data_IF_220237968262
#
_entry.id   IF_220237968262
#
_cell.length_a   1.000
_cell.length_b   1.000
_cell.length_c   1.000
_cell.angle_alpha   90.00
_cell.angle_beta   90.00
_cell.angle_gamma   90.00
#
_symmetry.space_group_name_H-M   'P 1'
#
loop_
_entity.id
_entity.type
_entity.pdbx_description
1 polymer ?
#
# COMPACT_ATOMS: atom_id res chain seq x y z
N UNK A 1 -6.14 -32.46 20.28
CA UNK A 1 -4.82 -32.03 19.81
C UNK A 1 -4.98 -30.45 19.25
N UNK A 2 -4.31 -29.88 19.25
CA UNK A 2 -4.25 -28.56 18.29
C UNK A 2 -4.15 -28.67 16.88
N UNK A 3 -4.72 -28.43 16.16
CA UNK A 3 -4.36 -29.17 14.37
C UNK A 3 -3.37 -27.65 13.58
N UNK A 4 -2.64 -27.70 13.87
CA UNK A 4 -1.40 -26.25 12.90
C UNK A 4 -2.57 -26.41 11.48
N UNK A 5 -2.35 -25.11 11.19
CA UNK A 5 -2.77 -24.64 10.23
C UNK A 5 -1.72 -24.60 9.26
N UNK A 6 -1.61 -25.66 7.85
CA UNK A 6 -0.03 -25.26 7.31
C UNK A 6 -0.61 -24.36 6.24
N UNK A 7 0.77 -23.53 6.07
CA UNK A 7 0.46 -22.12 4.89
C UNK A 7 0.90 -22.99 3.54
N UNK A 8 0.51 -23.48 2.42
CA UNK A 8 1.31 -23.33 1.45
C UNK A 8 1.53 -22.43 0.18
N UNK A 9 2.87 -21.62 -0.32
CA UNK A 9 2.31 -20.58 -1.04
C UNK A 9 1.38 -21.29 -2.09
N UNK A 10 0.68 -20.73 -2.94
CA UNK A 10 -0.47 -20.52 -3.77
C UNK A 10 0.56 -19.33 -4.45
N UNK A 11 0.57 -19.62 -6.10
CA UNK A 11 1.49 -18.83 -6.62
C UNK A 11 -0.03 -18.17 -7.54
N UNK A 12 -0.77 -16.93 -6.93
CA UNK A 12 -2.20 -16.47 -7.58
C UNK A 12 -0.43 -14.94 -8.30
N UNK A 13 -0.66 -14.58 -9.61
CA UNK A 13 -0.21 -13.72 -10.07
C UNK A 13 0.56 -12.62 -9.54
N UNK A 14 2.01 -12.88 -9.21
CA UNK A 14 2.53 -11.92 -8.98
C UNK A 14 2.02 -10.49 -9.00
N UNK A 15 1.40 -9.96 -8.11
CA UNK A 15 1.53 -8.28 -8.67
C UNK A 15 2.51 -7.67 -8.72
N UNK A 16 2.99 -7.50 -9.89
CA UNK A 16 4.16 -6.92 -10.42
C UNK A 16 3.91 -5.64 -10.68
N UNK A 17 5.51 -5.42 -10.12
CA UNK A 17 5.93 -3.42 -10.41
C UNK A 17 7.40 -3.54 -11.32
N UNK A 18 6.83 -2.99 -12.62
CA UNK A 18 7.67 -2.70 -13.66
C UNK A 18 8.87 -1.18 -13.60
N UNK A 19 8.86 -0.22 -12.36
CA UNK A 19 9.17 1.02 -12.76
C UNK A 19 10.20 1.21 -11.52
N UNK A 20 11.53 1.13 -12.20
CA UNK A 20 12.60 1.75 -11.32
C UNK A 20 12.74 0.45 -10.32
N UNK A 21 12.72 -0.50 -10.42
CA UNK A 21 13.68 -1.04 -9.11
C UNK A 21 13.70 -1.30 -8.57
N UNK A 22 12.44 -0.18 -7.23
CA UNK A 22 11.69 0.13 -6.14
C UNK A 22 11.17 -1.00 -5.73
N UNK A 23 11.49 -1.69 -4.20
CA UNK A 23 10.58 -2.86 -3.89
C UNK A 23 9.72 -2.15 -2.66
N UNK A 24 8.57 -3.01 -2.62
CA UNK A 24 7.59 -2.97 -2.35
C UNK A 24 7.83 -3.77 -0.82
N UNK A 25 7.77 -2.80 0.25
CA UNK A 25 8.19 -3.48 1.42
C UNK A 25 6.73 -3.93 2.64
N UNK A 26 5.84 -3.12 2.44
CA UNK A 26 5.12 -2.83 2.97
C UNK A 26 3.59 -3.41 2.73
N UNK A 27 2.82 -3.78 3.06
CA UNK A 27 1.87 -4.73 2.55
C UNK A 27 0.47 -4.38 3.44
N UNK A 28 -1.03 -3.73 3.41
CA UNK A 28 -2.11 -3.97 4.22
C UNK A 28 -3.47 -4.44 3.55
N UNK A 29 -4.11 -4.96 4.36
CA UNK A 29 -5.62 -4.83 3.41
C UNK A 29 -6.80 -4.40 4.27
N UNK A 30 -7.62 -3.66 3.73
CA UNK A 30 -9.01 -3.98 4.23
C UNK A 30 -9.88 -4.84 4.76
N UNK A 31 -11.36 -4.94 5.16
CA UNK A 31 -12.40 -5.49 4.68
C UNK A 31 -13.34 -5.57 3.84
N UNK A 32 -12.84 -4.12 2.80
CA UNK A 32 -13.55 -3.83 1.56
C UNK A 32 -12.81 -5.08 0.16
N UNK A 33 -11.65 -5.65 0.92
CA UNK A 33 -10.63 -6.22 -0.44
C UNK A 33 -10.03 -5.37 -0.70
N UNK A 34 -9.65 -3.92 -0.82
CA UNK A 34 -8.30 -3.08 -1.05
C UNK A 34 -7.31 -3.18 0.04
N UNK A 35 -6.33 -3.87 -1.00
CA UNK A 35 -4.84 -4.63 -0.84
C UNK A 35 -4.11 -3.14 -1.44
N UNK A 36 -3.05 -2.40 -0.01
CA UNK A 36 -2.47 -1.13 -0.69
C UNK A 36 -0.94 -1.79 -0.55
N UNK A 37 0.19 -1.29 -1.43
CA UNK A 37 1.30 -1.96 -1.28
C UNK A 37 2.37 -0.53 -0.84
N UNK A 38 3.24 -0.36 -0.39
CA UNK A 38 4.26 1.06 -0.19
C UNK A 38 5.42 0.30 -0.12
N UNK A 39 6.11 1.49 -1.51
CA UNK A 39 7.42 1.56 -1.70
C UNK A 39 8.53 1.92 -1.09
N UNK A 40 9.80 1.56 -1.28
CA UNK A 40 10.59 2.58 -0.55
C UNK A 40 10.77 3.82 -1.28
N UNK A 41 10.20 4.28 -2.44
CA UNK A 41 10.59 5.36 -3.44
C UNK A 41 8.82 6.11 -3.10
N UNK A 42 8.64 5.87 -1.98
CA UNK A 42 6.86 6.41 -2.00
C UNK A 42 6.16 6.42 -2.74
N UNK A 43 6.09 4.94 -3.82
CA UNK A 43 4.62 5.01 -4.51
C UNK A 43 4.14 3.94 -3.40
N UNK A 44 2.79 4.17 -3.73
CA UNK A 44 1.45 3.90 -3.32
C UNK A 44 0.68 3.14 -4.20
N UNK A 45 0.62 1.54 -4.00
CA UNK A 45 -0.38 1.16 -5.30
C UNK A 45 -1.67 0.61 -4.55
N UNK A 46 -2.86 0.50 -4.94
CA UNK A 46 -4.21 0.39 -4.73
C UNK A 46 -4.60 -0.90 -5.58
N UNK A 47 -5.05 -2.03 -4.86
CA UNK A 47 -5.30 -3.42 -6.04
C UNK A 47 -6.80 -3.65 -5.27
N UNK A 48 -7.68 -4.20 -6.35
CA UNK A 48 -8.38 -5.35 -5.50
C UNK A 48 -8.04 -6.26 -5.44
N UNK A 49 -8.35 -6.53 -4.25
CA UNK A 49 -7.55 -8.10 -3.86
C UNK A 49 -7.86 -9.59 -4.07
N UNK A 50 -8.85 -9.21 -4.66
CA UNK A 50 -9.60 -10.28 -5.34
C UNK A 50 -9.18 -10.88 -6.71
N UNK A 51 -9.04 -9.93 -7.89
CA UNK A 51 -8.73 -10.27 -9.20
C UNK A 51 -7.43 -9.86 -9.32
N UNK A 52 -6.81 -8.97 -8.47
CA UNK A 52 -4.98 -8.72 -8.83
C UNK A 52 -5.38 -7.34 -9.20
N UNK A 53 -6.30 -6.61 -9.81
CA UNK A 53 -6.50 -5.42 -10.54
C UNK A 53 -5.26 -4.30 -9.74
N UNK A 54 -4.94 -3.87 -10.13
CA UNK A 54 -4.12 -2.27 -9.86
C UNK A 54 -5.17 -1.08 -10.37
N UNK A 55 -5.99 -0.61 -9.33
CA UNK A 55 -7.14 0.27 -9.88
C UNK A 55 -6.32 1.69 -9.75
N UNK A 56 -5.48 1.70 -8.60
CA UNK A 56 -4.53 2.99 -8.75
C UNK A 56 -3.00 3.32 -8.30
N UNK A 57 -1.94 4.38 -8.32
CA UNK A 57 -0.73 4.05 -8.66
C UNK A 57 -0.31 5.47 -8.82
N UNK A 58 -0.30 6.01 -7.48
CA UNK A 58 0.05 6.99 -6.38
C UNK A 58 1.58 7.34 -5.81
N UNK A 59 2.43 8.46 -6.09
CA UNK A 59 3.49 8.86 -5.55
C UNK A 59 3.23 9.71 -4.45
N UNK A 60 3.54 9.49 -3.28
CA UNK A 60 3.41 10.10 -1.95
C UNK A 60 4.38 11.88 -2.10
N UNK A 61 4.04 12.79 -2.14
CA UNK A 61 4.46 13.99 -1.84
C UNK A 61 5.46 14.48 -1.02
N UNK A 62 7.00 14.57 -0.88
CA UNK A 62 7.65 14.69 0.34
C UNK A 62 7.52 15.92 0.65
N UNK A 63 6.91 15.69 2.19
CA UNK A 63 7.36 17.79 2.82
C UNK A 63 8.25 18.22 2.63
N UNK A 64 7.97 19.33 2.57
CA UNK A 64 9.03 20.53 2.38
C UNK A 64 10.25 20.37 2.99
N UNK A 65 11.37 20.85 2.35
CA UNK A 65 12.59 20.56 2.70
C UNK A 65 13.02 19.37 2.89
N UNK A 66 12.21 18.12 2.42
CA UNK A 66 12.77 16.66 2.65
C UNK A 66 13.37 16.54 0.70
N UNK A 67 14.31 15.84 1.18
CA UNK A 67 14.84 15.33 -0.38
C UNK A 67 14.21 13.98 -1.23
N UNK A 68 13.91 13.87 -2.36
CA UNK A 68 13.15 12.89 -3.18
C UNK A 68 13.99 11.06 -2.94
N UNK A 69 14.89 11.52 -2.00
CA UNK A 69 15.59 10.23 -1.67
C UNK A 69 15.20 9.81 0.04
N UNK A 70 13.95 10.32 0.54
CA UNK A 70 13.37 10.35 1.94
C UNK A 70 11.95 10.16 1.67
N UNK A 71 11.66 9.77 0.22
CA UNK A 71 10.24 9.49 -0.32
C UNK A 71 9.63 8.76 0.57
N UNK A 72 10.43 6.98 1.09
CA UNK A 72 9.78 6.23 1.14
C UNK A 72 9.03 5.81 2.27
N UNK A 73 8.05 4.82 1.77
CA UNK A 73 6.92 4.35 2.43
C UNK A 73 7.68 3.49 3.72
N UNK A 74 7.54 3.58 4.85
CA UNK A 74 7.64 2.22 6.41
C UNK A 74 6.89 1.83 6.76
N UNK A 75 5.81 2.29 6.86
CA UNK A 75 4.39 2.01 7.63
C UNK A 75 3.12 1.84 6.79
N UNK A 76 1.98 0.82 6.65
CA UNK A 76 1.09 1.25 6.40
C UNK A 76 0.31 0.72 7.39
N UNK A 77 -0.80 1.12 7.54
CA UNK A 77 -2.16 0.74 8.55
C UNK A 77 -3.29 0.96 7.81
N UNK A 78 -4.10 0.37 7.51
CA UNK A 78 -5.96 0.95 7.93
C UNK A 78 -6.37 1.61 9.23
N UNK A 79 -7.11 2.23 9.51
CA UNK A 79 -7.92 2.84 10.61
C UNK A 79 -8.64 1.84 11.30
N UNK A 80 -9.64 1.91 12.20
CA UNK A 80 -10.95 1.35 12.86
C UNK A 80 -11.33 0.73 11.56
N UNK A 81 -11.86 1.90 11.26
CA UNK A 81 -13.14 1.93 10.14
C UNK A 81 -12.58 1.14 8.99
N UNK A 82 -11.24 0.93 8.62
CA UNK A 82 -11.01 0.36 7.41
C UNK A 82 -10.90 1.36 5.82
N UNK A 83 -11.85 2.78 6.31
CA UNK A 83 -11.99 3.89 5.34
C UNK A 83 -10.72 4.87 5.30
N UNK A 84 -9.97 4.56 5.88
CA UNK A 84 -8.80 5.56 6.23
C UNK A 84 -7.22 4.93 6.09
N UNK A 85 -6.41 4.89 5.44
CA UNK A 85 -5.19 4.43 5.27
C UNK A 85 -4.32 5.78 5.94
N UNK A 86 -3.11 5.22 6.65
CA UNK A 86 -2.40 5.77 7.49
C UNK A 86 -0.87 5.26 6.62
N UNK A 87 0.08 6.34 6.26
CA UNK A 87 1.33 5.82 5.94
C UNK A 87 2.32 6.61 6.77
N UNK A 88 3.36 5.74 7.03
CA UNK A 88 4.49 6.34 7.98
C UNK A 88 5.48 6.71 6.91
N UNK A 89 6.16 8.03 6.62
CA UNK A 89 7.10 7.65 5.65
C UNK A 89 8.66 8.28 6.28
N UNK A 90 9.55 8.03 5.31
CA UNK A 90 10.94 8.39 5.33
C UNK A 90 10.71 9.94 5.76
N UNK A 91 10.19 10.67 4.92
CA UNK A 91 10.21 12.41 5.54
C UNK A 91 10.00 12.77 6.70
N UNK A 92 9.50 12.13 7.53
CA UNK A 92 9.19 12.25 9.15
C UNK A 92 7.74 12.32 9.43
N UNK A 93 7.09 11.85 8.36
CA UNK A 93 5.56 12.65 8.66
C UNK A 93 4.81 11.16 8.54
N UNK A 94 3.48 11.60 8.91
CA UNK A 94 2.42 10.34 8.59
C UNK A 94 1.65 10.83 7.83
N UNK A 95 1.19 10.31 6.56
CA UNK A 95 0.49 10.52 6.07
C UNK A 95 -1.26 9.85 6.14
N UNK A 96 -2.46 10.69 6.10
CA UNK A 96 -3.54 10.06 5.69
C UNK A 96 -4.41 9.98 4.61
N UNK A 97 -4.58 9.12 4.00
CA UNK A 97 -5.27 8.75 2.94
C UNK A 97 -6.97 8.39 3.26
N UNK A 98 -7.77 8.80 2.18
CA UNK A 98 -9.37 8.92 2.40
C UNK A 98 -9.93 8.53 0.70
N UNK A 99 -11.22 8.02 0.72
CA UNK A 99 -11.87 7.74 -0.87
C UNK A 99 -11.91 9.30 -1.15
N UNK A 100 -11.71 9.05 -2.23
CA UNK A 100 -12.71 10.58 -2.91
C UNK A 100 -14.05 10.38 -2.88
N UNK A 101 -15.23 11.19 -2.88
CA UNK A 101 -16.62 10.81 -3.02
C UNK A 101 -16.79 11.43 -3.72
N UNK A 102 -16.37 11.97 -4.72
CA UNK A 102 -16.86 12.39 -5.72
C UNK A 102 -16.15 11.61 -7.39
N UNK A 103 -15.34 10.25 -6.80
CA UNK A 103 -14.93 9.51 -7.74
C UNK A 103 -16.19 8.56 -8.55
N UNK A 104 -16.29 9.05 -9.71
CA UNK A 104 -17.45 7.94 -10.56
C UNK A 104 -16.58 6.99 -11.25
N UNK A 105 -17.24 6.14 -11.40
CA UNK A 105 -16.75 4.61 -12.28
C UNK A 105 -15.99 5.04 -13.76
#
# INVERSE_FOLDING_TARGET
MPKWIIFKEHRRTPLHHRRNGSKYLFIKINQDNVLVSGGDDGSLKFWDWQSGYNFQDIMSQPQPGSIAAENGIFALTFDRSGCRLLSGECDKTIKMWREDENATE
#
